data_IF_791571257211
#
_entry.id   IF_791571257211
#
_cell.length_a   1.000
_cell.length_b   1.000
_cell.length_c   1.000
_cell.angle_alpha   90.00
_cell.angle_beta   90.00
_cell.angle_gamma   90.00
#
_symmetry.space_group_name_H-M   'P 1'
#
loop_
_entity.id
_entity.type
_entity.pdbx_description
1 polymer ?
#
# COMPACT_ATOMS: atom_id res chain seq x y z
N UNK A 1 -25.72 -26.97 21.21
CA UNK A 1 -25.63 -26.16 19.67
C UNK A 1 -25.76 -24.11 19.94
N UNK A 2 -26.50 -24.15 21.12
CA UNK A 2 -26.64 -22.07 21.04
C UNK A 2 -26.05 -21.92 22.25
N UNK A 3 -24.63 -22.44 22.61
CA UNK A 3 -23.72 -21.77 23.55
C UNK A 3 -22.42 -21.21 22.55
N UNK A 4 -21.75 -22.12 21.55
CA UNK A 4 -20.80 -22.07 21.05
C UNK A 4 -20.84 -20.60 19.43
N UNK A 5 -22.29 -20.54 19.11
CA UNK A 5 -22.63 -19.58 18.02
C UNK A 5 -22.83 -18.17 18.61
N UNK A 6 -22.86 -18.19 19.83
CA UNK A 6 -22.53 -16.67 20.57
C UNK A 6 -22.00 -15.94 20.92
N UNK A 7 -20.65 -17.20 21.13
CA UNK A 7 -19.47 -16.86 21.51
C UNK A 7 -18.22 -16.65 20.24
N UNK A 8 -18.44 -17.34 19.33
CA UNK A 8 -18.08 -17.16 17.84
C UNK A 8 -18.18 -15.90 17.17
N UNK A 9 -20.04 -15.24 17.24
CA UNK A 9 -20.45 -14.12 16.36
C UNK A 9 -19.52 -12.97 17.63
N UNK A 10 -19.25 -13.23 18.61
CA UNK A 10 -18.86 -11.91 19.23
C UNK A 10 -17.41 -11.30 19.51
N UNK A 11 -16.98 -12.41 19.07
CA UNK A 11 -15.11 -12.26 19.53
C UNK A 11 -15.24 -12.21 18.03
N UNK A 12 -15.63 -12.44 16.86
CA UNK A 12 -15.65 -11.86 15.30
C UNK A 12 -15.61 -10.84 15.10
N UNK A 13 -16.81 -10.24 15.78
CA UNK A 13 -17.26 -8.79 15.09
C UNK A 13 -16.64 -7.64 15.70
N UNK A 14 -16.35 -7.63 17.23
CA UNK A 14 -15.90 -6.42 17.84
C UNK A 14 -14.78 -6.10 17.69
N UNK A 15 -13.45 -6.93 17.20
CA UNK A 15 -12.18 -6.23 16.22
C UNK A 15 -12.52 -6.07 14.90
N UNK A 16 -13.49 -5.95 14.08
CA UNK A 16 -13.35 -4.89 12.91
C UNK A 16 -12.78 -3.81 13.22
N UNK A 17 -11.87 -3.79 12.45
CA UNK A 17 -10.79 -2.37 12.39
C UNK A 17 -11.80 -1.57 12.24
N UNK A 18 -11.66 -0.32 13.13
CA UNK A 18 -12.11 0.87 13.26
C UNK A 18 -11.81 1.73 11.75
N UNK A 19 -12.29 1.06 10.49
CA UNK A 19 -12.08 1.73 9.22
C UNK A 19 -12.76 3.17 8.90
N UNK A 20 -11.53 4.07 9.31
CA UNK A 20 -12.48 5.35 9.13
C UNK A 20 -12.60 5.82 7.76
N UNK A 21 -14.52 5.25 7.70
CA UNK A 21 -14.80 5.73 6.39
C UNK A 21 -14.90 7.08 5.92
N UNK A 22 -14.93 7.74 7.10
CA UNK A 22 -14.65 9.55 7.22
C UNK A 22 -13.35 9.83 5.94
N UNK A 23 -12.42 9.14 6.26
CA UNK A 23 -11.17 9.21 5.14
C UNK A 23 -10.95 8.55 4.02
N UNK A 24 -12.08 7.99 3.40
CA UNK A 24 -12.46 7.73 2.50
C UNK A 24 -12.63 8.28 1.66
N UNK A 25 -13.84 8.75 1.86
CA UNK A 25 -14.77 10.56 0.98
C UNK A 25 -13.46 11.16 0.02
N UNK A 26 -12.39 11.77 0.76
CA UNK A 26 -11.37 12.40 0.07
C UNK A 26 -10.97 12.05 -0.91
N UNK A 27 -10.51 10.60 -1.27
CA UNK A 27 -9.59 10.17 -2.76
C UNK A 27 -10.95 9.67 -3.25
N UNK A 28 -11.78 9.17 -2.81
CA UNK A 28 -12.99 9.26 -4.05
C UNK A 28 -13.95 10.53 -4.39
N UNK A 29 -13.80 11.08 -3.50
CA UNK A 29 -14.87 12.64 -4.27
C UNK A 29 -13.76 13.39 -5.00
N UNK A 30 -12.13 13.13 -4.61
CA UNK A 30 -11.17 13.86 -5.14
C UNK A 30 -11.70 13.30 -6.82
N UNK A 31 -11.41 11.64 -6.67
CA UNK A 31 -11.05 10.84 -8.01
C UNK A 31 -12.43 11.58 -9.08
N UNK A 32 -13.70 11.52 -8.23
CA UNK A 32 -14.82 11.50 -8.97
C UNK A 32 -14.83 13.31 -9.19
N UNK A 33 -14.46 13.87 -8.79
CA UNK A 33 -14.49 15.53 -9.39
C UNK A 33 -13.88 15.62 -10.69
N UNK A 34 -12.17 14.87 -10.47
CA UNK A 34 -11.89 15.02 -11.42
C UNK A 34 -11.72 13.83 -12.66
N UNK A 35 -12.92 13.11 -12.66
CA UNK A 35 -13.59 12.18 -13.61
C UNK A 35 -14.85 12.83 -14.14
N UNK A 36 -15.84 13.72 -13.38
CA UNK A 36 -16.55 14.98 -14.24
C UNK A 36 -16.35 16.07 -14.77
N UNK A 37 -14.71 16.30 -14.21
CA UNK A 37 -14.24 17.35 -14.91
C UNK A 37 -13.62 17.01 -15.99
N UNK A 38 -13.62 15.77 -16.81
CA UNK A 38 -13.67 15.56 -17.93
C UNK A 38 -14.23 16.49 -19.12
N UNK A 39 -15.04 17.08 -19.30
CA UNK A 39 -15.29 18.36 -20.20
C UNK A 39 -14.59 19.24 -20.28
N UNK A 40 -13.74 19.55 -19.42
CA UNK A 40 -12.54 20.73 -18.58
C UNK A 40 -11.17 19.96 -19.59
N UNK A 41 -11.24 19.26 -19.70
CA UNK A 41 -10.08 18.59 -20.34
C UNK A 41 -9.57 19.34 -21.43
N UNK A 42 -8.07 19.35 -21.30
CA UNK A 42 -7.46 20.18 -22.17
C UNK A 42 -7.75 19.20 -23.88
N UNK A 43 -7.68 20.04 -24.64
CA UNK A 43 -7.78 19.34 -26.13
C UNK A 43 -6.59 18.75 -26.69
N UNK A 44 -5.43 19.04 -26.16
CA UNK A 44 -4.19 18.26 -26.75
C UNK A 44 -3.94 16.87 -25.59
N UNK A 45 -4.85 16.30 -24.44
CA UNK A 45 -4.83 15.19 -24.33
C UNK A 45 -5.99 14.06 -24.86
N UNK A 46 -5.37 13.18 -24.49
CA UNK A 46 -5.88 11.60 -24.92
C UNK A 46 -7.26 11.22 -23.79
N UNK A 47 -8.67 10.34 -23.97
CA UNK A 47 -9.51 10.38 -22.77
C UNK A 47 -9.21 9.46 -21.81
N UNK A 48 -8.19 8.69 -22.30
CA UNK A 48 -7.96 7.72 -21.38
C UNK A 48 -6.64 8.32 -20.52
N UNK A 49 -6.09 9.32 -21.01
CA UNK A 49 -4.66 9.45 -20.27
C UNK A 49 -5.20 10.41 -19.43
N UNK A 50 -6.74 11.40 -19.48
CA UNK A 50 -7.28 11.81 -18.33
C UNK A 50 -7.81 11.52 -16.61
N UNK A 51 -8.43 10.16 -17.53
CA UNK A 51 -9.32 9.23 -16.28
C UNK A 51 -7.38 8.66 -15.88
N UNK A 52 -6.55 8.07 -16.04
CA UNK A 52 -5.02 7.87 -15.52
C UNK A 52 -4.74 8.95 -14.58
N UNK A 53 -4.56 10.13 -14.76
CA UNK A 53 -4.57 11.14 -14.49
C UNK A 53 -5.23 10.94 -13.18
N UNK A 54 -6.92 11.02 -12.85
CA UNK A 54 -7.58 11.55 -12.19
C UNK A 54 -7.63 9.88 -11.14
N UNK A 55 -7.44 8.65 -11.70
CA UNK A 55 -7.01 7.82 -10.96
C UNK A 55 -5.59 8.01 -10.17
N UNK A 56 -4.63 8.34 -10.79
CA UNK A 56 -3.17 8.38 -9.80
C UNK A 56 -3.54 9.46 -8.75
N UNK A 57 -4.39 10.84 -8.83
CA UNK A 57 -4.36 11.42 -7.85
C UNK A 57 -5.07 11.16 -6.75
N UNK A 58 -6.06 10.47 -7.27
CA UNK A 58 -6.95 9.58 -6.04
C UNK A 58 -6.26 8.37 -5.33
N UNK A 59 -5.35 7.90 -6.13
CA UNK A 59 -4.20 7.09 -5.20
C UNK A 59 -3.32 7.48 -4.27
N UNK A 60 -3.10 8.63 -4.86
CA UNK A 60 -2.33 9.72 -3.82
C UNK A 60 -2.49 9.82 -2.21
N UNK A 61 -3.95 10.59 -3.02
CA UNK A 61 -5.00 11.05 -1.47
C UNK A 61 -5.50 9.94 -0.81
N UNK A 62 -5.39 8.87 -1.74
CA UNK A 62 -5.73 7.51 -0.49
C UNK A 62 -4.81 7.44 0.05
N UNK A 63 -2.84 7.48 -0.14
CA UNK A 63 -2.19 6.78 0.60
C UNK A 63 -1.63 8.29 1.95
N UNK A 64 -2.27 8.93 0.99
CA UNK A 64 -1.73 10.19 2.15
C UNK A 64 -3.05 10.24 3.63
N UNK A 65 -4.35 9.99 2.65
CA UNK A 65 -5.75 10.26 4.02
C UNK A 65 -5.07 8.57 4.77
N UNK A 66 -4.42 7.72 4.38
CA UNK A 66 -4.23 6.58 5.03
C UNK A 66 -5.39 5.78 5.64
N UNK A 67 -6.63 5.46 4.79
CA UNK A 67 -7.78 5.40 5.44
C UNK A 67 -7.87 3.82 5.62
N UNK A 68 -7.02 2.55 4.95
CA UNK A 68 -6.46 1.74 5.20
C UNK A 68 -5.40 1.45 4.96
N UNK A 69 -4.46 0.25 5.53
CA UNK A 69 -3.02 0.01 5.09
C UNK A 69 -2.79 0.55 3.20
N UNK A 70 -1.55 0.85 3.33
CA UNK A 70 -1.26 1.25 1.95
C UNK A 70 -1.70 0.49 1.21
N UNK A 71 -0.88 -0.57 1.25
CA UNK A 71 -1.13 -2.07 0.66
C UNK A 71 -2.12 -2.69 -0.16
N UNK A 72 -3.62 -1.97 1.00
CA UNK A 72 -4.72 -2.17 0.72
C UNK A 72 -5.54 -1.45 0.07
N UNK A 73 -5.34 -0.12 0.27
CA UNK A 73 -5.63 0.96 -1.06
C UNK A 73 -5.00 0.86 -2.32
N UNK A 74 -3.94 0.44 -2.60
CA UNK A 74 -3.23 0.02 -3.85
C UNK A 74 -3.59 -1.09 -4.42
N UNK A 75 -4.55 -1.90 -3.72
CA UNK A 75 -5.05 -2.92 -4.27
C UNK A 75 -6.40 -2.62 -4.80
N UNK A 76 -6.94 -1.85 -4.03
CA UNK A 76 -8.43 -1.08 -4.39
C UNK A 76 -8.47 -0.16 -5.71
N UNK A 77 -7.15 0.68 -5.50
CA UNK A 77 -7.22 1.16 -6.93
C UNK A 77 -6.50 0.68 -7.63
N UNK A 78 -5.77 -0.81 -7.94
CA UNK A 78 -5.36 -1.61 -9.32
C UNK A 78 -6.91 -2.18 -9.32
N UNK A 79 -8.19 -2.70 -8.73
CA UNK A 79 -8.99 -3.11 -9.36
C UNK A 79 -9.91 -2.04 -9.74
N UNK A 80 -9.77 -0.67 -9.43
CA UNK A 80 -10.95 0.36 -9.85
C UNK A 80 -10.41 0.19 -11.13
N UNK A 81 -8.93 0.56 -11.50
CA UNK A 81 -8.10 1.05 -12.47
C UNK A 81 -8.58 0.31 -13.84
N UNK A 82 -8.27 -1.50 -13.76
CA UNK A 82 -8.63 -2.36 -14.52
C UNK A 82 -10.37 -2.77 -14.60
N UNK A 83 -11.30 -2.43 -13.63
CA UNK A 83 -12.44 -2.57 -14.09
C UNK A 83 -12.80 -1.11 -14.62
N UNK A 84 -12.37 0.11 -14.47
CA UNK A 84 -12.50 1.24 -15.62
C UNK A 84 -12.17 0.63 -16.67
N UNK A 85 -11.08 0.01 -17.46
CA UNK A 85 -10.76 -0.41 -18.52
C UNK A 85 -10.23 0.28 -19.32
N UNK A 86 -9.17 1.68 -18.01
CA UNK A 86 -8.32 2.26 -18.26
C UNK A 86 -6.92 1.89 -18.81
N UNK A 87 -6.45 0.77 -18.24
CA UNK A 87 -5.58 -0.13 -18.30
C UNK A 87 -6.10 -1.65 -18.87
N UNK A 88 -5.59 -2.29 -19.69
CA UNK A 88 -5.51 -3.93 -19.72
C UNK A 88 -5.04 -4.36 -19.07
N UNK A 89 -5.52 -5.09 -18.32
CA UNK A 89 -4.93 -6.39 -17.59
C UNK A 89 -3.65 -6.86 -17.34
N UNK A 90 -3.27 -7.22 -18.75
CA UNK A 90 -2.17 -7.30 -19.22
C UNK A 90 -1.00 -6.38 -18.87
N UNK A 91 -1.12 -5.07 -18.90
CA UNK A 91 -0.64 -4.13 -18.87
C UNK A 91 -0.53 -3.75 -17.95
N UNK A 92 -1.75 -4.39 -16.87
CA UNK A 92 -1.22 -3.70 -15.38
C UNK A 92 -0.34 -4.88 -14.71
N UNK A 93 -0.56 -6.35 -14.92
CA UNK A 93 0.55 -6.97 -13.92
C UNK A 93 1.99 -6.80 -14.45
N UNK A 94 2.00 -6.55 -15.92
CA UNK A 94 3.61 -6.40 -15.87
C UNK A 94 4.56 -5.42 -14.66
N UNK A 95 3.41 -4.41 -14.24
CA UNK A 95 4.31 -3.61 -13.19
C UNK A 95 4.97 -4.48 -11.91
N UNK A 96 3.85 -5.69 -11.44
CA UNK A 96 4.47 -6.69 -10.70
C UNK A 96 5.95 -7.39 -10.80
N UNK A 97 6.07 -7.62 -11.71
CA UNK A 97 7.27 -7.93 -12.91
C UNK A 97 8.54 -6.79 -12.50
N UNK A 98 8.20 -5.93 -12.04
CA UNK A 98 9.76 -4.87 -12.67
C UNK A 98 10.70 -5.26 -11.40
N UNK A 99 11.83 -5.64 -12.17
CA UNK A 99 13.34 -6.11 -11.72
C UNK A 99 13.54 -5.04 -10.23
N UNK A 100 13.47 -3.77 -10.02
CA UNK A 100 13.56 -2.77 -8.98
C UNK A 100 12.51 -3.18 -7.69
N UNK A 101 11.35 -3.57 -8.29
CA UNK A 101 10.49 -3.97 -6.63
C UNK A 101 11.04 -5.11 -6.43
N UNK A 102 11.33 -6.30 -7.03
CA UNK A 102 11.74 -7.90 -6.65
C UNK A 102 13.19 -7.37 -5.98
N UNK A 103 14.18 -6.65 -6.57
CA UNK A 103 15.34 -6.35 -5.73
C UNK A 103 15.53 -5.85 -4.36
N UNK A 104 14.10 -4.98 -4.31
CA UNK A 104 13.92 -4.23 -3.21
C UNK A 104 12.88 -5.68 -2.03
N UNK A 105 12.60 -6.61 -2.42
CA UNK A 105 11.83 -7.90 -2.10
C UNK A 105 13.07 -8.80 -1.41
N UNK A 106 13.98 -9.02 -2.26
CA UNK A 106 15.46 -9.71 -1.48
C UNK A 106 15.81 -9.12 -0.80
N UNK A 107 16.08 -7.55 -0.72
CA UNK A 107 16.98 -7.38 0.01
C UNK A 107 15.87 -6.97 1.49
N UNK A 108 14.73 -7.08 1.47
CA UNK A 108 13.98 -7.23 2.79
C UNK A 108 14.04 -8.78 3.48
N UNK A 109 13.77 -10.13 2.35
CA UNK A 109 14.07 -10.95 2.70
C UNK A 109 15.76 -11.47 3.65
N UNK A 110 16.65 -11.01 2.59
CA UNK A 110 18.21 -11.02 3.19
C UNK A 110 18.25 -10.21 4.86
N UNK A 111 17.72 -9.10 4.54
CA UNK A 111 17.79 -8.64 6.37
C UNK A 111 16.94 -9.27 7.54
N UNK A 112 15.28 -9.90 6.81
CA UNK A 112 14.98 -10.83 8.18
C UNK A 112 15.73 -12.20 7.97
N UNK A 113 16.06 -12.44 7.38
CA UNK A 113 16.85 -13.79 7.51
C UNK A 113 18.40 -13.43 8.30
N UNK A 114 18.98 -12.24 8.40
CA UNK A 114 20.13 -11.95 9.04
C UNK A 114 19.61 -11.91 10.42
N UNK A 115 18.83 -11.43 10.89
CA UNK A 115 17.83 -10.91 12.19
C UNK A 115 17.09 -12.46 12.79
N UNK A 116 17.17 -13.14 11.60
CA UNK A 116 16.54 -14.60 12.37
C UNK A 116 17.56 -15.56 12.64
N UNK A 117 18.75 -15.40 12.01
CA UNK A 117 19.73 -16.70 12.02
C UNK A 117 21.05 -15.69 13.16
N UNK A 118 20.72 -14.78 14.13
CA UNK A 118 21.32 -13.72 14.74
C UNK A 118 22.50 -13.45 14.82
N UNK A 119 23.01 -13.36 13.43
CA UNK A 119 24.31 -12.94 12.35
C UNK A 119 24.50 -11.55 12.86
N UNK A 120 23.39 -10.64 12.58
CA UNK A 120 22.94 -9.15 12.98
C UNK A 120 23.48 -9.15 14.33
N UNK A 121 23.16 -9.36 15.61
CA UNK A 121 23.42 -9.48 16.77
C UNK A 121 24.80 -9.71 16.75
N UNK A 122 25.87 -10.43 16.55
CA UNK A 122 26.56 -10.91 16.58
C UNK A 122 27.75 -10.21 15.69
N UNK A 123 27.45 -9.37 14.75
CA UNK A 123 28.38 -8.86 14.06
C UNK A 123 28.06 -6.89 15.29
N UNK A 124 26.88 -6.57 15.19
CA UNK A 124 26.58 -5.82 16.86
C UNK A 124 27.49 -5.45 18.12
N UNK A 125 27.70 -6.81 18.49
CA UNK A 125 28.51 -7.12 19.67
C UNK A 125 29.96 -6.92 19.52
N UNK A 126 30.52 -7.48 18.03
CA UNK A 126 31.23 -6.92 17.75
C UNK A 126 31.66 -5.54 17.64
N UNK A 127 31.23 -4.76 16.80
CA UNK A 127 31.24 -3.61 17.13
C UNK A 127 31.09 -2.65 18.22
N UNK A 128 30.71 -3.48 19.35
CA UNK A 128 30.28 -2.67 20.26
C UNK A 128 31.97 -2.96 21.46
N UNK A 129 32.04 -4.23 20.87
CA UNK A 129 33.54 -4.75 21.59
C UNK A 129 34.37 -3.37 20.81
N UNK A 130 34.79 -3.32 20.10
CA UNK A 130 35.73 -2.56 19.44
C UNK A 130 35.79 -0.94 19.38
N UNK A 131 34.37 -0.79 19.50
CA UNK A 131 34.53 0.57 19.31
C UNK A 131 33.84 1.49 21.11
N UNK A 132 32.98 0.39 21.30
CA UNK A 132 32.49 0.66 23.26
C UNK A 132 33.32 0.84 24.83
N UNK A 133 34.80 0.30 24.29
CA UNK A 133 35.72 0.63 25.16
C UNK A 133 36.22 1.96 25.16
N UNK A 134 35.60 2.55 24.35
CA UNK A 134 36.38 4.07 24.19
C UNK A 134 35.10 5.08 24.09
N UNK A 135 34.18 4.67 24.92
CA UNK A 135 33.47 5.99 25.47
C UNK A 135 34.07 6.64 26.75
N UNK A 136 34.88 6.70 27.08
CA UNK A 136 35.52 7.91 28.00
C UNK A 136 35.98 8.71 27.44
N UNK A 137 35.15 10.03 27.36
CA UNK A 137 35.94 10.88 27.32
C UNK A 137 34.57 12.10 26.62
#
# INVERSE_FOLDING_TARGET
MNLLHHIEDGIIMQSLEKIQYKKFIFPVLTGLVLWFATPLRPELLSIATWYMFALFAATILGCITQPLLIGAVSIVAFTITTLTKTVSIDKAITGFGNGSIWLIAMAFFISRDFIKTGLGRRIAFVFVRTFGKKALI
#
